data_IF_539555800675
#
_entry.id   IF_539555800675
#
_cell.length_a   1.000
_cell.length_b   1.000
_cell.length_c   1.000
_cell.angle_alpha   90.00
_cell.angle_beta   90.00
_cell.angle_gamma   90.00
#
_symmetry.space_group_name_H-M   'P 1'
#
loop_
_entity.id
_entity.type
_entity.pdbx_description
1 polymer ?
#
# COMPACT_ATOMS: atom_id res chain seq x y z
N UNK A 1 50.63 35.00 -36.25
CA UNK A 1 49.40 34.18 -35.56
C UNK A 1 49.88 33.34 -34.57
N UNK A 2 49.22 33.82 -33.17
CA UNK A 2 49.15 33.05 -32.21
C UNK A 2 48.23 33.54 -30.83
N UNK A 3 47.05 33.66 -30.60
CA UNK A 3 45.77 34.30 -30.41
C UNK A 3 45.90 34.52 -28.75
N UNK A 4 45.86 35.49 -28.32
CA UNK A 4 45.42 35.53 -26.83
C UNK A 4 43.75 35.43 -26.26
N UNK A 5 43.93 34.61 -25.61
CA UNK A 5 42.59 34.01 -24.97
C UNK A 5 42.46 34.78 -23.62
N UNK A 6 41.49 35.63 -23.53
CA UNK A 6 40.67 35.66 -22.51
C UNK A 6 39.90 34.87 -21.72
N UNK A 7 40.48 34.64 -20.26
CA UNK A 7 39.87 34.50 -19.67
C UNK A 7 38.22 34.86 -19.13
N UNK A 8 37.60 34.61 -18.91
CA UNK A 8 36.16 34.90 -18.26
C UNK A 8 36.01 34.19 -16.82
N UNK A 9 36.41 34.96 -16.16
CA UNK A 9 35.68 34.26 -14.82
C UNK A 9 34.06 34.51 -14.61
N UNK A 10 33.34 34.00 -14.81
CA UNK A 10 31.62 34.40 -14.20
C UNK A 10 31.43 33.84 -12.44
N UNK A 11 31.64 34.55 -11.89
CA UNK A 11 31.46 35.04 -10.65
C UNK A 11 29.63 34.61 -10.83
N UNK A 12 29.17 33.45 -10.36
CA UNK A 12 27.98 33.20 -10.01
C UNK A 12 27.81 33.24 -8.55
N UNK A 13 26.87 34.52 -8.12
CA UNK A 13 26.30 34.29 -6.41
C UNK A 13 25.10 33.73 -6.51
N UNK A 14 25.12 32.43 -5.79
CA UNK A 14 24.24 31.79 -5.76
C UNK A 14 23.59 32.38 -4.57
N UNK A 15 22.01 33.19 -4.92
CA UNK A 15 21.24 33.38 -4.17
C UNK A 15 20.91 32.63 -3.37
N UNK A 16 20.40 32.61 -2.22
CA UNK A 16 19.64 31.61 -1.20
C UNK A 16 18.30 31.70 -0.99
N UNK A 17 17.71 30.94 -2.19
CA UNK A 17 16.22 30.87 -2.59
C UNK A 17 15.73 30.26 -0.83
N UNK A 18 15.20 31.41 -0.01
CA UNK A 18 14.46 30.79 0.98
C UNK A 18 13.52 30.47 0.62
N UNK A 19 13.44 28.98 0.64
CA UNK A 19 11.87 28.38 0.93
C UNK A 19 10.72 28.86 1.60
N UNK A 20 10.02 29.18 1.52
CA UNK A 20 9.05 29.97 2.39
C UNK A 20 7.87 28.94 1.87
N UNK A 21 7.60 27.81 2.78
CA UNK A 21 6.61 27.23 3.06
C UNK A 21 5.29 27.63 3.27
N UNK A 22 4.80 27.90 2.22
CA UNK A 22 2.96 28.33 2.00
C UNK A 22 1.94 27.26 2.34
N UNK A 23 1.63 27.09 3.51
CA UNK A 23 0.43 26.46 3.92
C UNK A 23 -0.62 26.93 3.52
N UNK A 24 -0.98 26.89 2.64
CA UNK A 24 -2.07 27.35 2.43
C UNK A 24 -3.79 27.10 3.04
N UNK A 25 -4.23 27.73 3.64
CA UNK A 25 -5.00 27.61 4.39
C UNK A 25 -6.12 27.69 3.74
N UNK A 26 -6.46 27.29 2.57
CA UNK A 26 -8.08 27.32 1.87
C UNK A 26 -9.14 26.70 2.65
N UNK A 27 -10.30 27.98 3.30
CA UNK A 27 -11.21 27.91 3.42
C UNK A 27 -12.22 26.78 2.68
N UNK A 28 -12.64 26.02 2.55
CA UNK A 28 -13.00 24.72 1.52
C UNK A 28 -14.51 24.43 2.61
N UNK A 29 -15.93 25.41 1.98
CA UNK A 29 -17.26 24.66 1.74
C UNK A 29 -17.57 23.36 1.61
N UNK A 30 -17.14 22.42 2.65
CA UNK A 30 -17.70 21.00 2.48
C UNK A 30 -17.35 20.66 0.84
N UNK A 31 -16.43 20.71 0.40
CA UNK A 31 -15.55 19.97 -1.14
C UNK A 31 -14.30 19.13 -0.22
N UNK A 32 -14.15 17.79 -0.81
CA UNK A 32 -13.65 16.69 -0.66
C UNK A 32 -12.20 16.64 -0.62
N UNK A 33 -11.66 16.93 0.70
CA UNK A 33 -10.26 17.50 0.68
C UNK A 33 -9.56 16.37 0.38
N UNK A 34 -8.77 16.27 0.05
CA UNK A 34 -7.62 15.53 -0.22
C UNK A 34 -6.04 16.51 -0.17
N UNK A 35 -5.24 15.65 -0.02
CA UNK A 35 -3.56 15.55 0.04
C UNK A 35 -2.73 14.58 -0.62
N UNK A 36 -2.34 15.14 -1.64
CA UNK A 36 -1.04 14.63 -2.37
C UNK A 36 0.59 14.52 -1.88
N UNK A 37 1.35 13.28 -1.45
CA UNK A 37 2.10 13.30 -0.85
C UNK A 37 2.95 13.11 -1.90
N UNK A 38 3.56 14.09 -2.20
CA UNK A 38 4.75 14.33 -3.25
C UNK A 38 6.76 13.54 -3.02
N UNK A 39 6.85 13.56 -1.46
CA UNK A 39 8.00 13.27 -0.81
C UNK A 39 7.92 11.69 -0.66
N UNK A 40 6.98 10.64 -1.63
CA UNK A 40 7.10 9.52 -1.12
C UNK A 40 7.57 8.44 -2.78
N UNK A 41 8.41 7.92 -2.34
CA UNK A 41 8.95 7.14 -3.64
C UNK A 41 9.81 5.93 -3.31
N UNK A 42 9.77 4.92 -4.54
CA UNK A 42 10.56 3.80 -3.99
C UNK A 42 9.23 3.03 -3.32
N UNK A 43 8.23 3.00 -3.29
CA UNK A 43 7.04 2.12 -2.93
C UNK A 43 7.25 0.34 -3.42
N UNK A 44 8.12 -0.13 -3.00
CA UNK A 44 8.06 -1.94 -2.83
C UNK A 44 6.82 -2.49 -1.98
N UNK A 45 6.44 -1.80 -0.80
CA UNK A 45 6.24 -3.10 0.42
C UNK A 45 4.43 -1.41 0.87
N UNK A 46 3.82 -1.76 0.82
CA UNK A 46 2.38 -1.32 1.64
C UNK A 46 2.68 -1.94 2.67
N UNK A 47 2.14 -1.62 4.24
CA UNK A 47 1.89 -1.70 5.38
C UNK A 47 0.71 -0.96 5.86
N UNK A 48 -0.26 -1.14 6.21
CA UNK A 48 -1.98 -0.53 6.80
C UNK A 48 -2.41 -0.99 7.51
N UNK A 49 -2.58 -0.26 8.65
CA UNK A 49 -3.29 -0.76 9.98
C UNK A 49 -4.52 0.58 10.31
N UNK A 50 -5.23 -0.16 11.08
CA UNK A 50 -6.89 0.34 11.68
C UNK A 50 -7.70 0.78 10.65
N UNK A 51 -8.19 1.99 10.78
CA UNK A 51 -9.51 1.93 10.52
C UNK A 51 -8.96 2.75 8.83
N UNK A 52 -8.29 1.55 7.73
CA UNK A 52 -8.25 2.77 6.60
C UNK A 52 -8.51 1.84 5.60
N UNK A 53 -9.18 2.52 4.06
CA UNK A 53 -9.33 1.76 3.02
C UNK A 53 -8.26 1.95 1.81
N UNK A 54 -7.74 1.51 1.61
CA UNK A 54 -6.90 1.54 0.43
C UNK A 54 -6.51 0.65 -0.69
N UNK A 55 -6.64 1.65 -1.88
CA UNK A 55 -6.87 1.83 -3.34
C UNK A 55 -5.55 1.35 -3.66
N UNK A 56 -5.29 0.13 -4.17
CA UNK A 56 -4.09 0.39 -4.61
C UNK A 56 -4.04 -0.11 -6.09
N UNK A 57 -3.25 0.72 -7.33
CA UNK A 57 -2.92 0.29 -8.44
C UNK A 57 -1.53 0.30 -9.03
N UNK A 58 -1.01 -0.64 -9.73
CA UNK A 58 -0.08 -0.29 -11.01
C UNK A 58 0.25 0.44 -11.67
N UNK A 59 1.55 1.47 -11.83
CA UNK A 59 1.66 2.48 -12.64
C UNK A 59 3.29 2.70 -12.80
N UNK A 60 3.52 4.06 -13.83
CA UNK A 60 4.87 4.04 -14.02
C UNK A 60 6.04 5.44 -13.31
N UNK A 61 5.18 5.76 -11.99
CA UNK A 61 5.26 6.49 -11.09
C UNK A 61 4.87 5.94 -9.78
N UNK A 62 5.68 6.22 -8.65
CA UNK A 62 4.65 6.24 -7.34
C UNK A 62 3.97 7.43 -7.50
N UNK A 63 2.58 7.49 -6.53
CA UNK A 63 1.73 8.22 -6.19
C UNK A 63 1.34 8.17 -5.00
N UNK A 64 1.06 8.94 -4.12
CA UNK A 64 -0.25 8.94 -2.63
C UNK A 64 -1.03 9.61 -2.44
N UNK A 65 -1.89 9.82 -2.89
CA UNK A 65 -3.17 10.66 -2.44
C UNK A 65 -3.96 10.25 -1.02
N UNK A 66 -4.41 11.08 -0.42
CA UNK A 66 -4.79 10.59 1.00
C UNK A 66 -6.05 10.95 0.83
N UNK A 67 -7.30 11.31 1.25
CA UNK A 67 -8.67 11.73 1.16
C UNK A 67 -8.73 11.76 2.76
N UNK A 68 -10.27 12.96 2.79
CA UNK A 68 -10.53 13.25 3.95
C UNK A 68 -9.31 14.45 4.42
N UNK A 69 -9.50 15.04 5.72
CA UNK A 69 -8.91 15.99 6.29
C UNK A 69 -7.52 15.39 6.93
N UNK A 70 -6.96 15.23 6.41
CA UNK A 70 -5.74 13.92 6.57
C UNK A 70 -4.91 14.43 7.90
N UNK A 71 -4.36 15.75 7.90
CA UNK A 71 -4.05 16.54 8.96
C UNK A 71 -4.65 16.58 10.10
N UNK A 72 -6.29 16.65 10.09
CA UNK A 72 -7.09 16.38 11.47
C UNK A 72 -7.26 15.79 11.92
N UNK A 73 -6.73 14.27 11.18
CA UNK A 73 -7.58 12.96 11.61
C UNK A 73 -6.18 12.08 12.62
N UNK A 74 -5.36 12.75 12.11
CA UNK A 74 -4.06 11.88 13.71
C UNK A 74 -3.62 10.81 12.55
N UNK A 75 -4.10 10.57 10.94
CA UNK A 75 -3.59 9.43 10.50
C UNK A 75 -1.88 9.70 9.92
N UNK A 76 -1.53 8.56 9.81
CA UNK A 76 0.10 8.85 9.58
C UNK A 76 0.59 7.98 8.24
N UNK A 77 1.32 8.60 7.39
CA UNK A 77 1.50 8.21 6.06
C UNK A 77 2.51 8.92 5.82
N UNK A 78 3.46 7.15 6.03
CA UNK A 78 4.77 8.01 5.84
C UNK A 78 6.01 6.81 4.85
N UNK A 79 6.73 7.23 4.30
CA UNK A 79 7.27 5.95 3.12
C UNK A 79 8.83 5.88 4.36
N UNK A 80 9.25 4.69 4.38
CA UNK A 80 11.02 4.46 4.43
C UNK A 80 10.99 3.54 4.25
N UNK A 81 12.48 3.42 3.59
CA UNK A 81 13.53 2.20 2.84
C UNK A 81 12.37 1.14 1.90
N UNK A 82 11.40 1.61 1.34
CA UNK A 82 10.56 1.47 0.45
C UNK A 82 9.13 0.97 0.84
N UNK A 83 9.30 1.07 2.53
CA UNK A 83 7.44 0.71 2.91
C UNK A 83 7.09 1.51 3.07
N UNK A 84 5.51 1.69 2.36
CA UNK A 84 4.80 2.73 2.76
C UNK A 84 3.60 2.22 3.82
N UNK A 85 4.21 3.36 5.13
CA UNK A 85 3.60 3.07 6.27
C UNK A 85 2.28 4.12 6.12
N UNK A 86 0.81 3.44 6.72
CA UNK A 86 -0.46 4.21 6.46
C UNK A 86 -1.44 3.55 7.32
N UNK A 87 -1.51 4.69 8.62
CA UNK A 87 -2.23 4.27 9.35
C UNK A 87 -3.44 5.61 9.85
N UNK A 88 -4.50 4.44 10.36
CA UNK A 88 -5.32 5.48 11.42
C UNK A 88 -6.19 4.77 12.26
N UNK A 89 -6.53 5.24 13.21
CA UNK A 89 -7.32 4.79 14.17
C UNK A 89 -8.53 5.36 14.92
N UNK A 90 -8.77 5.97 14.03
CA UNK A 90 -10.55 7.63 13.83
C UNK A 90 -11.39 6.26 13.55
N UNK A 91 -12.58 6.80 14.04
CA UNK A 91 -14.09 6.08 14.06
C UNK A 91 -13.87 6.57 12.55
N UNK A 92 -13.92 7.59 11.81
CA UNK A 92 -13.84 7.67 10.90
C UNK A 92 -12.66 7.26 9.99
N UNK A 93 -12.95 6.20 8.23
CA UNK A 93 -12.37 5.41 7.67
C UNK A 93 -11.02 6.62 6.91
N UNK A 94 -10.01 6.54 6.86
CA UNK A 94 -8.84 7.16 6.27
C UNK A 94 -8.94 6.46 4.95
N UNK A 95 -8.94 7.23 3.81
CA UNK A 95 -8.96 6.52 2.03
C UNK A 95 -7.80 7.16 1.19
N UNK A 96 -7.22 6.09 0.86
CA UNK A 96 -5.73 6.44 0.49
C UNK A 96 -5.85 5.55 -0.83
N UNK A 97 -5.33 6.66 -1.97
CA UNK A 97 -4.85 6.20 -3.22
C UNK A 97 -3.53 5.90 -3.20
N UNK A 98 -2.67 4.80 -3.54
CA UNK A 98 -1.54 4.45 -4.24
C UNK A 98 -1.52 4.03 -5.55
N UNK A 99 -1.07 4.74 -6.21
CA UNK A 99 -0.11 3.73 -7.18
C UNK A 99 1.22 3.56 -6.95
N UNK A 100 1.73 2.97 -7.50
CA UNK A 100 3.44 2.29 -7.06
C UNK A 100 3.72 1.47 -8.76
N UNK A 101 5.10 1.62 -8.72
CA UNK A 101 5.99 1.59 -9.86
C UNK A 101 6.34 -0.15 -9.55
N UNK A 102 6.64 -0.54 -8.23
CA UNK A 102 7.36 -1.69 -7.73
C UNK A 102 6.67 -2.59 -6.94
N UNK A 103 5.73 -2.19 -6.89
CA UNK A 103 5.34 -3.12 -5.57
C UNK A 103 5.27 -4.30 -5.64
N UNK A 104 5.50 -4.84 -4.62
CA UNK A 104 5.77 -6.49 -4.60
C UNK A 104 5.25 -6.80 -3.02
N UNK A 105 4.86 -6.55 -2.05
CA UNK A 105 4.06 -7.03 -0.71
C UNK A 105 3.18 -5.59 0.05
N UNK A 106 2.13 -6.64 0.50
CA UNK A 106 0.93 -5.86 0.87
C UNK A 106 0.80 -6.64 2.77
N UNK A 107 1.19 -5.44 2.91
CA UNK A 107 0.78 -5.87 4.56
C UNK A 107 -0.82 -5.27 4.92
N UNK A 108 -1.87 -5.86 5.79
CA UNK A 108 -2.50 -5.42 5.92
C UNK A 108 -3.66 -5.72 7.68
N UNK A 109 -3.73 -5.14 8.36
CA UNK A 109 -3.64 -5.16 10.16
C UNK A 109 -5.24 -4.67 10.01
N UNK A 110 -5.35 -5.40 11.93
CA UNK A 110 -6.81 -4.57 12.43
C UNK A 110 -7.81 -4.55 11.55
N UNK A 111 -8.40 -3.50 11.28
CA UNK A 111 -9.58 -3.24 10.55
C UNK A 111 -9.66 -2.99 8.91
N UNK A 112 -8.20 -3.28 8.42
CA UNK A 112 -8.04 -2.55 6.98
C UNK A 112 -8.32 -2.98 5.75
N UNK A 113 -9.17 -2.09 5.16
CA UNK A 113 -9.77 -2.65 3.78
C UNK A 113 -8.42 -2.26 2.64
N UNK A 114 -8.15 -3.66 1.45
CA UNK A 114 -7.04 -3.44 0.71
C UNK A 114 -7.99 -3.79 -0.58
N UNK A 115 -7.95 -2.67 -1.67
CA UNK A 115 -8.76 -2.97 -3.21
C UNK A 115 -7.21 -3.14 -4.17
N UNK A 116 -7.38 -3.63 -4.81
CA UNK A 116 -6.70 -3.22 -5.82
C UNK A 116 -7.54 -2.72 -7.07
N UNK A 117 -7.06 -1.80 -7.78
CA UNK A 117 -7.49 -1.18 -9.07
C UNK A 117 -7.17 -1.88 -10.93
N UNK A 118 -7.64 -1.90 -10.96
CA UNK A 118 -6.98 -2.90 -12.16
C UNK A 118 -5.85 -4.33 -11.80
N UNK A 119 -5.49 -4.59 -12.39
CA UNK A 119 -4.89 -5.96 -11.96
C UNK A 119 -3.02 -5.15 -12.01
N UNK A 120 -2.63 -5.99 -10.78
CA UNK A 120 -1.62 -5.84 -10.18
C UNK A 120 -0.66 -7.12 -10.57
N UNK A 121 0.07 -6.22 -11.68
CA UNK A 121 0.83 -7.39 -12.57
C UNK A 121 1.99 -7.51 -12.22
N UNK A 122 2.83 -8.67 -11.43
CA UNK A 122 3.87 -8.94 -10.43
C UNK A 122 4.43 -10.26 -11.26
N UNK A 123 6.02 -10.41 -11.31
CA UNK A 123 6.80 -11.25 -11.16
C UNK A 123 6.88 -12.16 -9.58
N UNK A 124 6.64 -11.27 -8.61
CA UNK A 124 6.43 -12.41 -7.49
C UNK A 124 5.61 -10.92 -6.56
N UNK A 125 4.90 -11.30 -5.68
CA UNK A 125 3.60 -10.55 -4.81
C UNK A 125 3.40 -11.17 -3.55
N UNK A 126 4.35 -11.14 -2.76
CA UNK A 126 3.23 -11.35 -1.00
C UNK A 126 2.43 -10.53 -0.48
N UNK A 127 1.12 -10.75 0.02
CA UNK A 127 0.24 -10.76 0.75
C UNK A 127 0.01 -11.16 1.99
N UNK A 128 -0.16 -10.35 3.19
CA UNK A 128 -0.31 -10.84 4.51
C UNK A 128 -1.46 -10.18 5.06
N UNK A 129 -2.51 -10.71 5.47
CA UNK A 129 -3.48 -10.24 6.24
C UNK A 129 -3.73 -11.24 7.60
N UNK A 130 -4.04 -9.73 8.35
CA UNK A 130 -4.27 -9.95 10.32
C UNK A 130 -5.34 -9.62 10.58
N UNK A 131 -5.45 -10.10 11.57
CA UNK A 131 -6.86 -9.56 12.61
C UNK A 131 -8.30 -10.02 11.88
N UNK A 132 -8.86 -8.45 11.66
CA UNK A 132 -10.16 -8.47 10.78
C UNK A 132 -9.48 -7.65 9.04
N UNK A 133 -8.74 -7.45 8.75
CA UNK A 133 -8.33 -6.72 7.56
C UNK A 133 -9.06 -7.62 6.23
N UNK A 134 -9.42 -6.74 5.40
CA UNK A 134 -10.05 -7.74 3.95
C UNK A 134 -9.22 -7.08 2.71
N UNK A 135 -9.00 -7.71 1.97
CA UNK A 135 -8.19 -7.66 0.61
C UNK A 135 -9.36 -8.48 -0.61
N UNK A 136 -9.56 -7.43 -1.47
CA UNK A 136 -10.15 -7.23 -2.81
C UNK A 136 -9.19 -7.30 -3.58
N UNK A 137 -8.32 -8.11 -4.54
CA UNK A 137 -6.82 -8.26 -5.29
C UNK A 137 -7.24 -9.07 -6.31
N UNK A 138 -7.13 -8.53 -7.96
CA UNK A 138 -6.75 -8.59 -8.84
C UNK A 138 -5.24 -9.30 -9.22
N UNK A 139 -4.81 -10.11 -9.14
CA UNK A 139 -3.43 -10.40 -8.94
C UNK A 139 -3.22 -11.39 -10.54
N UNK A 140 -2.19 -10.61 -11.52
CA UNK A 140 -1.88 -11.35 -13.02
C UNK A 140 -0.04 -11.46 -12.16
N UNK A 141 0.48 -12.68 -11.70
CA UNK A 141 1.79 -12.62 -11.22
C UNK A 141 2.43 -14.34 -12.12
N UNK A 142 3.56 -14.45 -11.80
CA UNK A 142 4.26 -15.56 -11.81
C UNK A 142 4.18 -16.20 -10.70
N UNK A 143 4.44 -15.91 -9.41
CA UNK A 143 4.55 -15.68 -8.13
C UNK A 143 3.81 -15.21 -7.32
N UNK A 144 2.58 -15.75 -6.75
CA UNK A 144 2.14 -15.01 -5.32
C UNK A 144 1.80 -15.80 -4.41
N UNK A 145 2.12 -15.33 -2.75
CA UNK A 145 2.02 -16.02 -1.76
C UNK A 145 0.88 -14.96 -0.77
N UNK A 146 -0.01 -16.24 -0.38
CA UNK A 146 -1.15 -15.35 0.33
C UNK A 146 -0.96 -16.03 1.89
N UNK A 147 -1.57 -15.08 3.07
CA UNK A 147 -1.25 -15.41 4.15
C UNK A 147 -2.62 -15.07 4.38
N UNK A 148 -3.28 -15.35 4.91
CA UNK A 148 -4.80 -14.91 5.93
C UNK A 148 -4.82 -15.68 7.32
N UNK A 149 -4.55 -14.85 8.37
CA UNK A 149 -4.49 -15.02 10.00
C UNK A 149 -5.74 -14.47 10.52
N UNK A 150 -5.92 -14.89 11.19
CA UNK A 150 -7.22 -15.06 12.06
C UNK A 150 -8.63 -14.42 11.72
N UNK A 151 -9.51 -13.25 11.60
CA UNK A 151 -10.12 -13.55 11.07
C UNK A 151 -10.43 -12.54 9.54
N UNK A 152 -9.07 -12.02 9.24
CA UNK A 152 -9.09 -11.71 7.98
C UNK A 152 -9.89 -12.40 6.51
N UNK A 153 -9.62 -11.42 5.42
CA UNK A 153 -10.66 -12.20 4.20
C UNK A 153 -10.10 -11.49 3.25
N UNK A 154 -9.72 -12.52 2.33
CA UNK A 154 -9.16 -12.02 0.66
C UNK A 154 -10.17 -12.58 -0.08
N UNK A 155 -10.34 -11.88 -1.03
CA UNK A 155 -10.88 -11.96 -2.69
C UNK A 155 -10.10 -11.97 -3.35
N UNK A 156 -9.63 -12.90 -4.21
CA UNK A 156 -8.55 -12.95 -5.15
C UNK A 156 -9.25 -13.30 -6.88
N UNK A 157 -8.76 -12.23 -7.90
CA UNK A 157 -9.38 -12.24 -9.38
C UNK A 157 -8.24 -13.05 -9.83
N UNK A 158 -8.09 -12.84 -11.21
CA UNK A 158 -6.83 -12.85 -12.04
C UNK A 158 -6.08 -14.74 -12.21
N UNK A 159 -4.95 -14.61 -12.61
CA UNK A 159 -3.87 -15.41 -13.01
C UNK A 159 -2.87 -15.19 -12.01
N UNK A 160 -2.41 -16.80 -11.70
CA UNK A 160 -0.86 -17.00 -11.10
C UNK A 160 -0.32 -18.04 -11.61
N UNK A 161 0.75 -18.06 -11.55
CA UNK A 161 1.74 -19.51 -11.83
C UNK A 161 2.19 -20.22 -11.16
N UNK A 162 2.45 -19.93 -10.03
CA UNK A 162 2.86 -20.70 -8.84
C UNK A 162 2.02 -19.92 -7.41
N UNK A 163 1.02 -20.58 -6.72
CA UNK A 163 0.30 -19.96 -5.77
C UNK A 163 0.85 -20.69 -4.61
N UNK A 164 1.02 -20.00 -3.48
CA UNK A 164 1.13 -20.83 -2.27
C UNK A 164 0.43 -19.50 -1.51
N UNK A 165 -0.49 -20.43 -0.47
CA UNK A 165 -1.96 -19.87 0.03
C UNK A 165 -1.57 -20.52 1.75
N UNK A 166 -1.92 -19.90 2.85
CA UNK A 166 -1.44 -20.14 4.27
C UNK A 166 -2.89 -19.59 4.98
N UNK A 167 -3.57 -20.18 5.80
CA UNK A 167 -4.73 -19.86 6.05
C UNK A 167 -5.27 -20.13 6.71
N UNK A 168 -6.14 -19.38 8.08
CA UNK A 168 -6.77 -19.94 9.64
C UNK A 168 -7.83 -20.88 9.00
N UNK A 169 -8.82 -19.96 8.32
CA UNK A 169 -10.02 -20.84 7.71
C UNK A 169 -10.39 -20.95 6.49
N UNK A 170 -10.98 -21.53 6.04
CA UNK A 170 -10.62 -22.17 4.15
C UNK A 170 -12.04 -21.03 4.29
N UNK A 171 -13.20 -20.66 4.67
CA UNK A 171 -13.84 -19.55 4.66
C UNK A 171 -13.66 -18.22 4.22
N UNK A 172 -11.84 -17.82 4.61
CA UNK A 172 -11.35 -16.92 4.42
C UNK A 172 -10.70 -16.06 3.47
N UNK A 173 -10.88 -17.42 2.69
CA UNK A 173 -10.38 -17.24 1.16
C UNK A 173 -11.48 -17.24 -0.16
N UNK A 174 -11.59 -16.29 -0.95
CA UNK A 174 -12.72 -16.20 -1.99
C UNK A 174 -11.90 -16.27 -3.21
N UNK A 175 -11.54 -17.36 -3.95
CA UNK A 175 -11.17 -17.47 -5.22
C UNK A 175 -12.31 -16.75 -6.51
N UNK A 176 -12.22 -15.68 -7.06
CA UNK A 176 -13.33 -15.42 -7.63
C UNK A 176 -12.96 -15.40 -8.87
N UNK A 177 -12.63 -16.39 -10.64
CA UNK A 177 -12.44 -16.49 -11.05
C UNK A 177 -10.99 -16.51 -11.10
N UNK A 178 -10.04 -16.94 -9.98
CA UNK A 178 -8.74 -16.64 -9.48
C UNK A 178 -8.23 -18.16 -10.27
N UNK A 179 -7.61 -18.17 -11.77
CA UNK A 179 -6.68 -19.37 -11.91
C UNK A 179 -5.82 -19.48 -11.59
N UNK A 180 -5.18 -20.63 -11.17
CA UNK A 180 -3.72 -21.20 -10.91
C UNK A 180 -3.34 -22.35 -11.52
N UNK A 181 -1.81 -22.11 -12.27
CA UNK A 181 -1.09 -23.76 -12.70
C UNK A 181 -0.83 -24.65 -11.77
N UNK A 182 0.04 -23.75 -10.49
CA UNK A 182 0.77 -24.54 -9.64
C UNK A 182 0.09 -24.12 -8.25
N UNK A 183 -0.28 -24.85 -7.39
CA UNK A 183 -0.97 -24.31 -6.41
C UNK A 183 -0.75 -25.26 -5.11
N UNK A 184 -0.15 -24.28 -3.76
CA UNK A 184 0.12 -25.06 -2.45
C UNK A 184 -0.80 -24.64 -1.47
N UNK A 185 -1.39 -25.21 -0.65
CA UNK A 185 -1.94 -24.61 0.13
C UNK A 185 -2.05 -25.39 1.51
N UNK A 186 -1.84 -24.62 2.94
CA UNK A 186 -1.43 -24.72 4.25
C UNK A 186 -2.40 -24.22 5.06
N UNK A 187 -3.43 -24.92 5.49
CA UNK A 187 -4.38 -24.89 6.92
C UNK A 187 -3.26 -24.70 8.01
N UNK A 188 -3.28 -23.64 9.03
CA UNK A 188 -2.57 -23.15 10.05
C UNK A 188 -3.65 -23.04 11.66
N UNK A 189 -3.42 -23.87 12.46
CA UNK A 189 -4.33 -23.88 13.66
C UNK A 189 -4.65 -22.34 13.85
N UNK A 190 -5.85 -21.61 13.86
CA UNK A 190 -6.14 -20.58 14.48
C UNK A 190 -5.77 -20.44 15.84
N UNK A 191 -5.22 -19.61 15.99
CA UNK A 191 -4.94 -19.26 17.67
C UNK A 191 -5.96 -18.28 18.22
N UNK A 192 -6.99 -19.31 18.38
CA UNK A 192 -7.82 -19.16 19.29
C UNK A 192 -8.96 -20.35 20.34
N UNK A 193 -8.73 -21.80 19.25
CA UNK A 193 -8.49 -23.08 19.75
C UNK A 193 -7.48 -23.42 21.53
N UNK A 194 -7.64 -22.62 22.19
CA UNK A 194 -7.32 -23.44 23.70
C UNK A 194 -8.64 -24.03 23.81
N UNK A 195 -7.91 -25.68 23.15
CA UNK A 195 -9.07 -26.69 24.02
C UNK A 195 -9.41 -26.72 25.29
N UNK A 196 -10.40 -26.28 25.82
CA UNK A 196 -10.56 -26.20 27.64
C UNK A 196 -11.43 -28.16 27.25
N UNK A 197 -10.23 -28.28 27.01
CA UNK A 197 -10.93 -30.12 27.20
C UNK A 197 -10.34 -30.42 28.50
N UNK A 198 -10.90 -30.32 29.59
CA UNK A 198 -10.58 -30.62 31.27
C UNK A 198 -11.24 -29.66 31.72
N UNK A 199 -13.12 -30.36 32.00
CA UNK A 199 -13.81 -29.91 33.33
C UNK A 199 -14.48 -31.42 33.07
#
# INVERSE_FOLDING_TARGET
MKTKFLAIVAVIASALATTNFTYAATENNGKEVSTVLTNISQINKIEVHGNVELYVSDGSADQVKVYNQYYAESALVQSQNGVLRISSYKDEKLVVWVTANDLRAISAYDNAAVKSFGSLSKIEFDVDLHDSATAQLNIEAYRASVTVNNNAKATLTGGVTEYSLKYADTASVINDNFITVNESKTQVSSVGKRDIAGL
#
